data_IF_418145402942
#
_entry.id   IF_418145402942
#
_cell.length_a   1.000
_cell.length_b   1.000
_cell.length_c   1.000
_cell.angle_alpha   90.00
_cell.angle_beta   90.00
_cell.angle_gamma   90.00
#
_symmetry.space_group_name_H-M   'P 1'
#
loop_
_entity.id
_entity.type
_entity.pdbx_description
1 polymer ?
#
# COMPACT_ATOMS: atom_id res chain seq x y z
N UNK A 1 -27.25 -21.07 18.49
CA UNK A 1 -25.48 -20.93 18.23
C UNK A 1 -25.50 -19.96 19.19
N UNK A 2 -24.34 -20.03 20.61
CA UNK A 2 -23.78 -19.51 21.38
C UNK A 2 -22.65 -18.62 21.39
N UNK A 3 -21.90 -18.70 20.22
CA UNK A 3 -20.71 -18.30 19.76
C UNK A 3 -20.40 -17.68 18.72
N UNK A 4 -20.21 -16.62 18.25
CA UNK A 4 -19.74 -15.95 16.61
C UNK A 4 -18.48 -15.45 16.95
N UNK A 5 -17.68 -16.46 16.42
CA UNK A 5 -16.49 -16.11 16.11
C UNK A 5 -16.04 -15.31 14.60
N UNK A 6 -15.40 -14.17 14.44
CA UNK A 6 -15.61 -13.54 13.21
C UNK A 6 -14.17 -12.87 12.80
N UNK A 7 -13.68 -13.42 11.73
CA UNK A 7 -12.21 -13.06 11.05
C UNK A 7 -12.37 -12.38 10.24
N UNK A 8 -11.61 -10.63 10.72
CA UNK A 8 -11.64 -9.85 9.43
C UNK A 8 -11.09 -8.67 9.86
N UNK A 9 -11.23 -7.49 9.24
CA UNK A 9 -10.52 -6.28 9.46
C UNK A 9 -11.72 -5.04 10.31
N UNK A 10 -11.50 -3.97 10.10
CA UNK A 10 -12.11 -2.74 10.61
C UNK A 10 -14.01 -3.44 10.56
N UNK A 11 -14.49 -3.31 9.48
CA UNK A 11 -15.43 -3.57 8.99
C UNK A 11 -16.39 -4.82 9.81
N UNK A 12 -14.89 -5.82 9.92
CA UNK A 12 -15.85 -7.08 10.37
C UNK A 12 -15.63 -6.84 12.11
N UNK A 13 -14.96 -6.08 12.92
CA UNK A 13 -15.14 -5.33 13.66
C UNK A 13 -16.18 -4.84 14.14
N UNK A 14 -16.51 -3.89 13.32
CA UNK A 14 -17.96 -3.12 13.94
C UNK A 14 -18.83 -4.31 13.12
N UNK A 15 -19.13 -4.91 12.99
CA UNK A 15 -20.09 -6.32 12.09
C UNK A 15 -19.80 -6.80 13.80
N UNK A 16 -19.29 -7.51 13.90
CA UNK A 16 -18.77 -7.41 15.95
C UNK A 16 -19.87 -7.25 16.44
N UNK A 17 -19.24 -6.00 17.09
CA UNK A 17 -19.50 -4.80 17.92
C UNK A 17 -21.62 -5.09 17.63
N UNK A 18 -22.07 -4.64 16.25
CA UNK A 18 -23.76 -4.78 16.07
C UNK A 18 -24.40 -5.94 16.86
N UNK A 19 -23.60 -7.15 16.28
CA UNK A 19 -24.20 -8.28 16.54
C UNK A 19 -24.13 -8.11 17.52
N UNK A 20 -23.25 -8.33 18.66
CA UNK A 20 -23.09 -8.04 19.85
C UNK A 20 -24.67 -7.17 20.31
N UNK A 21 -24.41 -5.82 19.97
CA UNK A 21 -25.58 -5.34 20.59
C UNK A 21 -27.16 -5.73 19.98
N UNK A 22 -26.46 -6.36 19.07
CA UNK A 22 -28.32 -6.67 18.42
C UNK A 22 -29.06 -7.83 19.63
N UNK A 23 -27.86 -8.94 19.70
CA UNK A 23 -28.10 -10.04 20.80
C UNK A 23 -28.27 -9.77 22.13
N UNK A 24 -27.62 -8.82 22.90
CA UNK A 24 -28.15 -8.13 24.10
C UNK A 24 -29.39 -7.57 24.04
N UNK A 25 -30.09 -7.00 22.80
CA UNK A 25 -31.48 -6.34 23.13
C UNK A 25 -32.55 -7.85 22.52
N UNK A 26 -32.13 -8.56 22.03
CA UNK A 26 -33.40 -9.47 22.04
C UNK A 26 -33.41 -10.70 23.38
N UNK A 27 -32.61 -10.53 24.24
CA UNK A 27 -31.70 -11.36 25.55
C UNK A 27 -31.23 -12.93 24.81
N UNK A 28 -30.98 -12.91 23.92
CA UNK A 28 -30.59 -14.02 22.91
C UNK A 28 -28.89 -14.36 23.82
N UNK A 29 -28.61 -15.38 24.05
CA UNK A 29 -27.46 -15.49 24.69
C UNK A 29 -26.46 -15.91 23.64
N UNK A 30 -25.73 -14.78 22.96
CA UNK A 30 -24.53 -14.81 22.25
C UNK A 30 -23.19 -14.10 22.35
N UNK A 31 -21.96 -15.06 22.73
CA UNK A 31 -20.79 -14.50 23.09
C UNK A 31 -20.23 -14.16 21.35
N UNK A 32 -19.76 -12.86 21.07
CA UNK A 32 -19.17 -12.22 20.10
C UNK A 32 -17.60 -11.97 20.01
N UNK A 33 -17.04 -12.75 19.28
CA UNK A 33 -15.82 -12.42 19.41
C UNK A 33 -14.69 -12.06 18.07
N UNK A 34 -14.01 -10.82 17.78
CA UNK A 34 -13.60 -10.57 16.86
C UNK A 34 -12.04 -11.34 16.78
N UNK A 35 -11.54 -11.89 15.66
CA UNK A 35 -10.56 -12.01 15.34
C UNK A 35 -9.70 -11.73 14.66
N UNK A 36 -8.74 -10.63 14.69
CA UNK A 36 -8.15 -9.17 14.36
C UNK A 36 -7.54 -10.04 13.00
N UNK A 37 -7.62 -9.57 11.53
CA UNK A 37 -6.81 -9.93 10.88
C UNK A 37 -6.77 -8.33 9.54
N UNK A 38 -5.93 -8.03 9.11
CA UNK A 38 -5.73 -6.99 7.94
C UNK A 38 -4.38 -7.14 7.65
N UNK A 39 -3.82 -6.98 6.17
CA UNK A 39 -2.88 -6.72 5.71
C UNK A 39 -2.35 -5.30 5.47
N UNK A 40 -3.26 -4.82 5.66
CA UNK A 40 -2.79 -2.88 5.97
C UNK A 40 -2.58 -2.81 6.95
N UNK A 41 -2.53 -3.53 8.24
CA UNK A 41 -1.90 -3.10 9.69
C UNK A 41 -2.75 -1.78 10.17
N UNK A 42 -3.57 -1.95 10.14
CA UNK A 42 -4.45 -0.62 10.40
C UNK A 42 -5.73 -0.83 11.73
N UNK A 43 -5.64 -2.02 12.08
CA UNK A 43 -6.53 -2.13 13.56
C UNK A 43 -6.13 -1.44 14.63
N UNK A 44 -6.57 -0.66 15.26
CA UNK A 44 -6.17 0.42 16.20
C UNK A 44 -6.46 -0.90 17.62
N UNK A 45 -5.73 -0.89 18.58
CA UNK A 45 -5.31 -1.28 19.66
C UNK A 45 -4.47 -2.67 19.46
N UNK A 46 -4.24 -2.93 18.54
CA UNK A 46 -2.74 -4.06 18.40
C UNK A 46 -1.34 -3.33 17.26
N UNK A 47 0.04 -3.91 17.63
CA UNK A 47 0.85 -3.17 16.94
C UNK A 47 0.93 -4.06 15.75
N UNK A 48 0.78 -4.98 15.75
CA UNK A 48 0.69 -5.85 14.36
C UNK A 48 -0.65 -6.73 14.00
N UNK A 49 -0.31 -6.65 13.00
CA UNK A 49 -2.33 -7.35 12.41
C UNK A 49 -1.96 -9.00 11.66
N UNK A 50 -2.20 -10.20 11.98
CA UNK A 50 -2.08 -11.11 11.10
C UNK A 50 -2.68 -11.03 9.77
N UNK A 51 -1.41 -11.77 9.08
CA UNK A 51 -1.45 -11.26 7.51
C UNK A 51 -0.07 -10.43 7.42
N UNK A 52 0.10 -9.01 7.89
CA UNK A 52 0.40 -7.57 7.76
C UNK A 52 2.19 -8.34 7.37
N UNK A 53 2.68 -9.27 8.79
CA UNK A 53 4.21 -10.12 8.40
C UNK A 53 4.62 -10.93 7.11
N UNK A 54 3.53 -11.34 6.43
CA UNK A 54 3.84 -12.58 5.62
C UNK A 54 3.71 -11.45 4.31
N UNK A 55 2.49 -10.19 3.65
CA UNK A 55 2.58 -9.24 3.25
C UNK A 55 3.70 -8.51 3.08
N UNK A 56 4.28 -7.69 4.05
CA UNK A 56 5.64 -7.52 4.33
C UNK A 56 6.25 -7.95 3.72
N UNK A 57 7.02 -9.08 4.46
CA UNK A 57 8.41 -10.08 3.64
C UNK A 57 7.95 -9.65 2.11
N UNK A 58 7.31 -10.44 1.91
CA UNK A 58 6.72 -10.70 0.12
C UNK A 58 7.25 -9.80 -0.80
N UNK A 59 6.57 -8.65 -0.20
CA UNK A 59 6.64 -7.21 -0.79
C UNK A 59 8.04 -6.66 -0.83
N UNK A 60 9.15 -6.46 0.44
CA UNK A 60 10.43 -6.52 0.91
C UNK A 60 11.28 -7.77 -0.65
N UNK A 61 10.85 -8.75 -0.50
CA UNK A 61 11.39 -9.51 -1.38
C UNK A 61 11.25 -9.24 -2.67
N UNK A 62 10.26 -9.38 -3.52
CA UNK A 62 9.45 -8.39 -4.60
C UNK A 62 10.84 -7.36 -4.95
N UNK A 63 10.38 -6.50 -3.92
CA UNK A 63 11.17 -4.86 -4.27
C UNK A 63 12.60 -5.24 -4.09
N UNK A 64 13.68 -6.16 -3.59
CA UNK A 64 14.82 -6.31 -3.93
C UNK A 64 15.17 -7.28 -5.13
N UNK A 65 14.14 -8.10 -5.48
CA UNK A 65 14.48 -8.79 -7.09
C UNK A 65 14.24 -8.06 -8.03
N UNK A 66 13.22 -6.99 -7.88
CA UNK A 66 12.47 -6.03 -9.09
C UNK A 66 13.94 -5.34 -9.33
N UNK A 67 14.59 -4.88 -7.91
CA UNK A 67 15.74 -3.72 -7.74
C UNK A 67 16.80 -4.72 -8.76
N UNK A 68 17.37 -6.03 -8.48
CA UNK A 68 18.50 -6.40 -9.17
C UNK A 68 18.26 -6.31 -10.47
N UNK A 69 17.01 -6.72 -11.13
CA UNK A 69 16.89 -6.72 -12.29
C UNK A 69 17.13 -5.37 -12.89
N UNK A 70 16.25 -4.67 -12.64
CA UNK A 70 16.66 -3.19 -13.09
C UNK A 70 18.28 -3.23 -13.04
N UNK A 71 19.05 -3.24 -12.00
CA UNK A 71 20.32 -2.26 -11.66
C UNK A 71 21.21 -3.80 -13.01
N UNK A 72 20.73 -4.88 -12.95
CA UNK A 72 21.53 -5.74 -14.15
C UNK A 72 21.11 -5.52 -15.65
N UNK A 73 20.19 -4.38 -15.73
CA UNK A 73 19.57 -3.64 -16.90
C UNK A 73 19.83 -2.28 -16.99
N UNK A 74 20.46 -1.54 -15.95
CA UNK A 74 20.83 -0.29 -16.10
C UNK A 74 22.24 0.25 -17.47
N UNK A 75 21.75 1.17 -17.54
CA UNK A 75 22.50 1.46 -18.82
C UNK A 75 22.27 2.86 -19.22
N UNK A 76 22.51 3.70 -20.85
CA UNK A 76 22.94 4.91 -21.06
C UNK A 76 20.99 5.53 -21.25
N UNK A 77 20.28 5.12 -21.53
CA UNK A 77 18.73 5.36 -21.33
C UNK A 77 18.16 5.02 -19.85
N UNK A 78 18.02 5.67 -18.78
CA UNK A 78 17.70 5.49 -17.27
C UNK A 78 16.26 4.27 -17.30
N UNK A 79 16.03 3.94 -16.54
CA UNK A 79 14.99 2.69 -16.15
C UNK A 79 14.44 2.98 -14.96
N UNK A 80 12.83 3.13 -15.21
CA UNK A 80 12.63 2.92 -13.69
C UNK A 80 11.19 1.56 -13.47
N UNK A 81 10.71 1.49 -12.67
CA UNK A 81 9.80 0.34 -12.15
C UNK A 81 8.89 1.00 -10.74
N UNK A 82 7.85 0.75 -11.22
CA UNK A 82 6.52 1.30 -9.73
C UNK A 82 6.16 -0.01 -9.45
N UNK A 83 6.44 -0.32 -8.13
CA UNK A 83 5.60 -1.26 -7.52
C UNK A 83 4.62 -0.38 -6.91
N UNK A 84 3.10 -0.88 -7.69
CA UNK A 84 1.79 -0.38 -6.92
C UNK A 84 1.51 -1.49 -5.67
N UNK A 85 1.29 -0.85 -4.54
CA UNK A 85 1.06 -1.84 -3.48
C UNK A 85 -0.30 -1.51 -2.77
N UNK A 86 -1.01 -2.72 -2.02
CA UNK A 86 -2.05 -2.02 -1.21
C UNK A 86 -2.06 -1.13 0.09
N UNK A 87 -2.71 -0.26 0.01
CA UNK A 87 -2.46 0.39 1.45
C UNK A 87 -3.29 1.56 0.90
N UNK A 88 -4.64 1.99 1.33
CA UNK A 88 -6.23 2.81 0.82
C UNK A 88 -5.38 4.21 1.67
N UNK A 89 -5.92 3.96 2.89
CA UNK A 89 -5.17 4.53 4.08
C UNK A 89 -4.29 5.10 4.83
N UNK A 90 -3.33 3.86 4.79
CA UNK A 90 -2.50 3.47 5.62
C UNK A 90 -1.15 3.28 4.61
N UNK A 91 0.58 3.41 4.74
CA UNK A 91 1.35 3.21 4.56
C UNK A 91 2.27 1.99 4.60
N UNK A 92 1.37 1.46 5.35
CA UNK A 92 2.61 0.21 6.28
C UNK A 92 3.44 -0.79 4.83
N UNK A 93 2.03 -1.02 4.40
CA UNK A 93 2.23 -2.04 3.40
C UNK A 93 3.62 -1.73 2.07
N UNK A 94 3.63 -0.35 1.45
CA UNK A 94 4.52 0.43 1.09
C UNK A 94 5.77 0.17 1.87
N UNK A 95 5.76 0.98 2.76
CA UNK A 95 6.89 1.30 3.92
C UNK A 95 7.69 -0.09 4.09
N UNK A 96 7.01 -1.50 4.44
CA UNK A 96 7.47 -2.27 4.59
C UNK A 96 8.70 -2.51 3.02
N UNK A 97 8.09 -2.52 1.94
CA UNK A 97 9.31 -2.38 1.31
C UNK A 97 10.93 -1.75 1.08
N UNK A 98 11.04 -0.67 2.33
CA UNK A 98 12.10 -0.25 2.74
C UNK A 98 13.25 -1.14 3.13
N UNK A 99 12.41 -2.58 3.87
CA UNK A 99 13.22 -3.67 4.72
C UNK A 99 13.90 -4.67 3.00
N UNK A 100 13.72 -4.57 1.67
CA UNK A 100 14.58 -4.52 0.56
C UNK A 100 16.21 -4.16 0.97
N UNK A 101 16.25 -2.78 1.48
CA UNK A 101 17.77 -2.01 1.79
C UNK A 101 18.91 -2.85 2.47
N UNK A 102 19.61 -3.17 1.66
CA UNK A 102 20.93 -3.33 2.39
C UNK A 102 22.22 -2.42 2.68
N UNK A 103 21.97 -1.62 1.65
CA UNK A 103 23.15 -0.46 1.15
C UNK A 103 21.85 1.02 0.80
N UNK A 104 22.72 1.81 1.26
CA UNK A 104 21.89 3.28 1.12
C UNK A 104 21.57 3.64 -0.30
N UNK A 105 21.50 2.81 -1.34
CA UNK A 105 21.34 2.71 -2.91
C UNK A 105 20.90 1.77 -3.51
N UNK A 106 20.35 0.72 -2.11
CA UNK A 106 19.43 -0.09 -2.68
C UNK A 106 17.65 0.38 -2.85
N UNK A 107 16.76 -0.35 -3.97
CA UNK A 107 15.53 -0.26 -3.71
C UNK A 107 14.83 -0.16 -2.28
N UNK A 108 13.32 0.42 -2.39
CA UNK A 108 12.63 1.23 -3.34
C UNK A 108 13.56 3.09 -3.22
N UNK A 109 13.86 3.53 -3.70
CA UNK A 109 14.44 4.52 -3.92
C UNK A 109 13.52 5.60 -3.32
N UNK A 110 12.49 5.95 -4.29
CA UNK A 110 11.39 6.54 -4.14
C UNK A 110 9.96 5.73 -2.99
N UNK A 111 9.16 6.47 -2.12
CA UNK A 111 8.56 6.12 -1.52
C UNK A 111 7.24 6.90 -1.56
N UNK A 112 6.16 6.71 -1.69
CA UNK A 112 5.08 7.18 -2.00
C UNK A 112 4.08 6.67 -0.61
N UNK A 113 3.76 7.57 0.22
CA UNK A 113 2.70 6.50 1.52
C UNK A 113 1.31 7.31 1.15
N UNK A 114 0.14 7.34 1.65
CA UNK A 114 -1.30 7.85 1.50
C UNK A 114 -1.15 9.07 3.08
N UNK A 115 0.00 9.03 3.75
CA UNK A 115 0.41 9.81 5.04
C UNK A 115 0.90 10.92 4.47
N UNK A 116 1.78 10.76 2.97
CA UNK A 116 2.30 12.11 2.92
C UNK A 116 1.81 12.15 1.36
N UNK A 117 1.49 13.75 1.24
CA UNK A 117 0.54 14.23 0.44
C UNK A 117 1.56 14.52 -1.01
N UNK A 118 0.66 14.17 -2.18
CA UNK A 118 2.34 13.67 -3.43
C UNK A 118 2.30 15.28 -3.63
N UNK A 119 3.22 15.46 -4.45
CA UNK A 119 3.69 16.83 -5.02
C UNK A 119 5.23 16.34 -6.63
N UNK A 120 4.54 16.69 -7.47
CA UNK A 120 4.62 16.41 -8.99
C UNK A 120 6.19 16.52 -8.88
N UNK A 121 6.48 17.64 -8.71
CA UNK A 121 7.52 18.17 -9.01
C UNK A 121 9.13 17.46 -8.46
N UNK A 122 8.37 17.46 -6.77
CA UNK A 122 9.74 17.16 -5.90
C UNK A 122 10.24 15.40 -6.38
N UNK A 123 8.69 14.74 -6.46
CA UNK A 123 8.54 13.40 -7.04
C UNK A 123 9.86 13.14 -8.47
N UNK A 124 9.46 13.86 -9.83
CA UNK A 124 9.97 14.22 -10.57
C UNK A 124 11.84 14.24 -10.64
N UNK A 125 11.83 15.62 -9.50
CA UNK A 125 13.44 15.90 -9.31
C UNK A 125 13.69 14.74 -8.18
N UNK A 126 13.72 13.70 -7.88
CA UNK A 126 13.97 12.37 -7.23
C UNK A 126 14.42 11.66 -8.21
N UNK A 127 13.18 11.27 -9.00
CA UNK A 127 13.44 10.31 -9.89
C UNK A 127 14.06 10.54 -10.73
N UNK A 128 14.40 12.20 -11.07
CA UNK A 128 15.43 12.02 -12.46
C UNK A 128 17.05 12.03 -11.52
N UNK A 129 16.94 12.20 -10.35
CA UNK A 129 18.20 12.52 -9.75
C UNK A 129 18.72 11.12 -9.18
N UNK A 130 17.34 10.02 -9.39
CA UNK A 130 17.83 8.83 -8.96
C UNK A 130 18.83 8.36 -10.00
N UNK A 131 17.72 8.55 -11.57
CA UNK A 131 18.24 7.59 -12.88
C UNK A 131 19.92 8.59 -12.88
N UNK A 132 19.80 9.73 -13.03
CA UNK A 132 21.45 10.41 -13.22
C UNK A 132 22.15 9.75 -13.13
N UNK A 133 22.70 9.36 -11.06
CA UNK A 133 23.21 8.61 -10.35
C UNK A 133 23.39 7.39 -10.82
N UNK A 134 22.35 6.80 -10.62
CA UNK A 134 22.41 5.13 -10.76
C UNK A 134 22.29 4.49 -11.55
N UNK A 135 21.35 4.98 -12.95
CA UNK A 135 21.30 4.71 -14.29
C UNK A 135 19.70 4.29 -14.24
N UNK A 136 18.96 3.99 -13.16
CA UNK A 136 17.60 3.41 -12.69
C UNK A 136 17.18 4.01 -11.89
N UNK A 137 15.55 3.63 -11.20
CA UNK A 137 15.01 4.14 -10.04
C UNK A 137 13.50 3.13 -9.82
N UNK A 138 13.63 2.51 -8.84
CA UNK A 138 13.02 1.85 -8.51
C UNK A 138 12.25 2.36 -7.07
N UNK A 139 10.12 2.38 -7.95
CA UNK A 139 9.14 3.55 -6.74
C UNK A 139 7.92 2.02 -6.23
N UNK A 140 8.32 2.69 -4.96
CA UNK A 140 7.27 1.89 -4.10
C UNK A 140 6.19 2.99 -3.91
N UNK A 141 4.62 2.75 -4.58
CA UNK A 141 3.39 3.43 -4.25
C UNK A 141 2.31 2.86 -3.78
N UNK A 142 2.01 3.29 -2.47
CA UNK A 142 0.18 2.87 -1.97
C UNK A 142 -0.45 2.97 -3.20
N UNK A 143 -1.20 2.43 -3.27
CA UNK A 143 -2.90 2.96 -3.84
C UNK A 143 -3.60 3.84 -3.53
N UNK A 144 -3.11 4.25 -2.21
CA UNK A 144 -4.14 5.52 -1.50
C UNK A 144 -3.48 6.62 -1.10
N UNK A 145 -2.24 6.97 -2.17
CA UNK A 145 -1.47 8.54 -2.36
C UNK A 145 -2.61 9.46 -2.55
N UNK A 146 -2.29 10.26 -2.09
CA UNK A 146 -3.22 11.70 -1.86
C UNK A 146 -2.80 13.09 -2.53
N UNK A 147 -3.50 13.87 -2.95
CA UNK A 147 -2.66 15.26 -2.88
C UNK A 147 -2.63 16.06 -2.07
N UNK A 148 -2.35 17.38 -2.26
CA UNK A 148 -2.37 18.11 -1.22
C UNK A 148 -4.10 18.74 -0.39
N UNK A 149 -5.17 18.28 -1.37
CA UNK A 149 -6.19 18.31 -0.68
C UNK A 149 -6.90 16.98 -0.35
N UNK A 150 -5.93 16.53 0.05
CA UNK A 150 -6.32 14.66 0.55
C UNK A 150 -7.31 13.72 -0.58
N UNK A 151 -7.74 14.61 -1.66
CA UNK A 151 -7.70 13.50 -2.68
C UNK A 151 -6.99 12.46 -3.40
N UNK A 152 -7.71 11.56 -3.56
CA UNK A 152 -7.00 9.85 -3.97
C UNK A 152 -6.16 10.36 -5.31
N UNK A 153 -5.20 9.95 -5.95
CA UNK A 153 -4.25 10.69 -7.07
C UNK A 153 -5.38 9.74 -8.34
N UNK A 154 -5.65 8.42 -8.08
CA UNK A 154 -6.19 7.88 -8.92
C UNK A 154 -7.47 7.25 -8.45
N UNK A 155 -8.38 7.10 -8.80
CA UNK A 155 -9.69 6.36 -8.43
C UNK A 155 -9.79 5.65 -9.64
N UNK A 156 -10.65 4.60 -9.61
CA UNK A 156 -11.03 3.44 -10.47
C UNK A 156 -12.43 4.04 -10.35
N UNK A 157 -13.59 3.93 -11.53
CA UNK A 157 -14.86 3.86 -10.98
C UNK A 157 -15.29 2.45 -10.62
N UNK A 158 -16.69 2.55 -9.64
CA UNK A 158 -16.86 1.77 -9.14
C UNK A 158 -17.39 0.21 -9.67
N UNK A 159 -17.10 -0.71 -9.43
CA UNK A 159 -17.75 -2.05 -9.73
C UNK A 159 -19.24 -2.25 -9.22
N UNK A 160 -20.01 -2.88 -9.90
CA UNK A 160 -21.13 -3.18 -10.14
C UNK A 160 -21.87 -3.47 -8.72
N UNK A 161 -20.84 -3.44 -8.06
CA UNK A 161 -21.22 -4.02 -6.14
C UNK A 161 -21.37 -2.50 -5.29
N UNK A 162 -20.81 -1.73 -5.85
CA UNK A 162 -20.77 0.20 -4.99
C UNK A 162 -19.29 0.32 -4.68
N UNK A 163 -18.69 -1.01 -5.07
CA UNK A 163 -17.28 -0.64 -4.21
C UNK A 163 -16.10 0.28 -5.39
N UNK A 164 -15.67 1.36 -4.63
CA UNK A 164 -14.44 1.70 -5.83
C UNK A 164 -13.31 0.81 -5.74
N UNK A 165 -12.81 0.07 -6.62
CA UNK A 165 -11.50 -0.36 -6.99
C UNK A 165 -10.58 0.32 -7.26
N UNK A 166 -9.30 0.44 -6.26
CA UNK A 166 -8.60 0.61 -6.73
C UNK A 166 -7.64 0.04 -7.11
N UNK A 167 -6.33 1.18 -7.98
CA UNK A 167 -5.42 0.27 -8.66
C UNK A 167 -4.98 1.59 -10.23
N UNK A 168 -3.80 1.45 -10.37
CA UNK A 168 -2.99 2.23 -11.31
C UNK A 168 -2.41 3.71 -11.21
N UNK A 169 -2.44 3.56 -10.18
CA UNK A 169 -1.14 4.86 -9.49
C UNK A 169 0.06 4.42 -10.02
N UNK A 170 0.49 2.98 -10.24
CA UNK A 170 1.79 2.83 -10.86
C UNK A 170 1.61 2.80 -12.60
N UNK A 171 0.29 2.90 -13.24
CA UNK A 171 0.72 3.33 -14.79
C UNK A 171 0.78 4.84 -14.56
N UNK A 172 -0.10 5.67 -13.66
CA UNK A 172 0.19 6.77 -14.00
C UNK A 172 1.04 7.65 -13.50
N UNK A 173 1.40 6.74 -12.74
CA UNK A 173 3.45 7.41 -12.06
C UNK A 173 4.19 7.23 -12.99
N UNK A 174 3.57 6.07 -13.84
CA UNK A 174 4.53 5.13 -15.03
C UNK A 174 4.39 6.40 -16.50
N UNK A 175 3.34 7.16 -16.20
CA UNK A 175 3.06 7.82 -18.01
C UNK A 175 3.81 9.35 -17.30
N UNK A 176 3.33 9.82 -15.87
CA UNK A 176 3.93 11.19 -15.76
C UNK A 176 5.28 11.17 -15.91
N UNK A 177 6.25 10.31 -15.34
CA UNK A 177 7.65 10.24 -15.47
C UNK A 177 8.43 10.45 -17.33
N UNK A 178 7.20 8.84 -17.97
CA UNK A 178 7.26 9.45 -19.37
C UNK A 178 6.75 10.51 -19.89
N UNK A 179 5.92 11.41 -19.59
CA UNK A 179 5.42 12.34 -20.45
C UNK A 179 6.39 13.75 -20.27
N UNK A 180 7.27 13.51 -19.12
CA UNK A 180 7.92 14.54 -18.12
C UNK A 180 9.45 14.32 -18.50
N UNK A 181 9.80 13.37 -18.08
CA UNK A 181 11.60 13.09 -18.51
C UNK A 181 11.59 12.15 -19.80
N UNK A 182 11.30 11.52 -20.49
CA UNK A 182 11.27 10.80 -21.85
C UNK A 182 11.65 9.15 -21.30
#
# INVERSE_FOLDING_TARGET
>A
VGYFLYNGGNGSMDTVLKLSAAARARNYPLTCVGVPKTVDNDLVGTDVSPGYGSAAKYLATSMREAGMDLRAMSGRRGRIFVMEVMGRNCGWLAAATVLARQAPDDPPHVLLLPEVPFGADAFLARVEACVERLGYCAITAAEGVRNRDGVLLVEQDEDVRGHVQLGGIGQWLARLVHDRLG
#
